data_IF_931185877358
#
_entry.id   IF_931185877358
#
_cell.length_a   1.000
_cell.length_b   1.000
_cell.length_c   1.000
_cell.angle_alpha   90.00
_cell.angle_beta   90.00
_cell.angle_gamma   90.00
#
_symmetry.space_group_name_H-M   'P 1'
#
loop_
_entity.id
_entity.type
_entity.pdbx_description
1 polymer ?
#
# COMPACT_ATOMS: atom_id res chain seq x y z
N UNK A 1 -4.08 1.89 -8.09
CA UNK A 1 -3.25 1.95 -7.07
C UNK A 1 -1.57 1.93 -7.39
N UNK A 2 -0.78 2.94 -6.31
CA UNK A 2 0.82 2.77 -6.44
C UNK A 2 1.09 1.92 -4.85
N UNK A 3 2.07 0.98 -5.04
CA UNK A 3 2.30 0.29 -4.12
C UNK A 3 3.87 0.77 -4.09
N UNK A 4 4.04 1.10 -2.27
CA UNK A 4 5.20 1.91 -1.84
C UNK A 4 6.07 0.57 -1.56
N UNK A 5 7.29 0.47 -1.42
CA UNK A 5 8.05 -0.96 -1.54
C UNK A 5 8.11 -2.19 -2.04
N UNK A 6 7.96 -2.10 -3.24
CA UNK A 6 7.23 -3.18 -4.01
C UNK A 6 8.58 -4.65 -3.60
N UNK A 7 8.08 -6.11 -3.41
CA UNK A 7 9.06 -6.88 -3.23
C UNK A 7 8.98 -7.14 -1.89
N UNK A 8 8.09 -6.57 -0.78
CA UNK A 8 8.52 -6.90 0.39
C UNK A 8 7.64 -8.11 1.08
N UNK A 9 6.52 -8.44 1.04
CA UNK A 9 5.34 -9.09 1.53
C UNK A 9 4.19 -9.91 0.81
N UNK A 10 3.84 -10.93 1.05
CA UNK A 10 2.73 -11.89 0.13
C UNK A 10 1.43 -11.07 0.35
N UNK A 11 1.31 -10.22 1.18
CA UNK A 11 0.15 -9.17 0.90
C UNK A 11 -0.14 -8.52 -0.35
N UNK A 12 0.89 -8.34 -1.14
CA UNK A 12 1.40 -7.92 -2.34
C UNK A 12 0.06 -8.59 -3.80
N UNK A 13 0.43 -10.04 -3.37
CA UNK A 13 0.00 -10.96 -4.17
C UNK A 13 -2.14 -10.96 -4.07
N UNK A 14 -2.05 -10.58 -2.81
CA UNK A 14 -3.25 -10.37 -2.20
C UNK A 14 -4.22 -9.05 -2.51
N UNK A 15 -3.33 -8.05 -2.67
CA UNK A 15 -3.19 -6.62 -3.27
C UNK A 15 -3.52 -7.04 -4.98
N UNK A 16 -2.60 -7.72 -5.65
CA UNK A 16 -2.76 -7.48 -7.32
C UNK A 16 -4.11 -8.88 -7.16
N UNK A 17 -4.59 -9.19 -6.80
CA UNK A 17 -5.83 -10.57 -7.07
C UNK A 17 -7.42 -9.44 -6.43
N UNK A 18 -7.10 -8.48 -5.77
CA UNK A 18 -7.68 -8.00 -4.98
C UNK A 18 -8.00 -6.12 -6.69
N UNK A 19 -7.05 -6.22 -6.54
CA UNK A 19 -7.01 -4.42 -7.57
C UNK A 19 -8.09 -5.70 -9.26
N UNK A 20 -7.28 -6.64 -9.69
CA UNK A 20 -7.82 -7.77 -10.93
C UNK A 20 -9.36 -7.73 -10.59
N UNK A 21 -10.20 -7.76 -9.41
CA UNK A 21 -11.28 -8.16 -9.74
C UNK A 21 -11.89 -6.94 -9.88
N UNK A 22 -11.20 -5.61 -9.67
CA UNK A 22 -11.59 -4.13 -9.84
C UNK A 22 -11.60 -3.56 -11.36
N UNK A 23 -11.19 -4.86 -12.26
CA UNK A 23 -10.67 -4.18 -13.16
C UNK A 23 -9.12 -3.28 -13.69
N UNK A 24 -8.72 -3.04 -12.06
CA UNK A 24 -7.25 -2.46 -12.09
C UNK A 24 -6.24 -3.50 -11.85
N UNK A 25 -5.02 -2.66 -11.57
CA UNK A 25 -3.71 -3.19 -11.81
C UNK A 25 -2.95 -2.27 -10.99
N UNK A 26 -2.08 -2.82 -9.98
CA UNK A 26 -0.98 -1.82 -9.10
C UNK A 26 0.24 -2.14 -9.45
N UNK A 27 0.74 -0.59 -9.40
CA UNK A 27 2.11 -0.13 -10.27
C UNK A 27 3.35 -0.06 -8.89
N UNK A 28 4.09 -0.06 -9.07
CA UNK A 28 4.97 -0.02 -8.02
C UNK A 28 5.21 1.81 -8.35
N UNK A 29 5.90 2.45 -7.06
CA UNK A 29 6.29 3.89 -7.14
C UNK A 29 6.98 3.80 -8.26
N UNK A 30 7.49 5.52 -8.33
CA UNK A 30 8.85 5.98 -9.50
C UNK A 30 9.79 6.24 -8.73
N UNK A 31 9.77 6.89 -7.68
CA UNK A 31 10.54 7.18 -6.81
C UNK A 31 11.05 6.70 -5.23
N UNK A 32 11.42 5.52 -5.97
CA UNK A 32 11.77 4.94 -4.31
C UNK A 32 13.01 4.83 -3.51
N UNK A 33 13.64 6.01 -4.42
CA UNK A 33 14.68 6.81 -3.46
C UNK A 33 14.27 7.75 -2.29
N UNK A 34 13.26 8.24 -2.43
CA UNK A 34 12.30 9.00 -1.65
C UNK A 34 11.97 8.27 -0.47
N UNK A 35 12.34 6.95 -0.25
CA UNK A 35 11.97 6.21 0.81
C UNK A 35 10.89 6.13 1.38
N UNK A 36 9.65 6.52 1.06
CA UNK A 36 8.15 6.40 1.42
C UNK A 36 8.34 5.29 2.37
N UNK A 37 8.66 4.33 2.02
CA UNK A 37 8.20 3.01 2.78
C UNK A 37 8.71 3.05 4.39
N UNK A 38 9.89 3.99 4.26
CA UNK A 38 10.08 4.26 5.85
C UNK A 38 9.78 5.10 6.50
N UNK A 39 8.70 6.06 6.03
CA UNK A 39 8.66 6.95 6.58
C UNK A 39 6.87 7.54 6.63
N UNK A 40 6.22 6.34 6.94
CA UNK A 40 4.82 6.32 7.09
C UNK A 40 4.93 5.41 8.08
N UNK A 41 3.18 5.32 9.01
CA UNK A 41 3.06 4.65 10.11
C UNK A 41 3.03 3.17 10.09
N UNK A 42 3.24 2.59 9.25
CA UNK A 42 2.92 0.94 8.66
C UNK A 42 4.64 0.73 9.27
N UNK A 43 5.34 1.48 9.11
CA UNK A 43 6.97 0.96 9.45
C UNK A 43 7.35 0.63 10.42
N UNK A 44 7.04 0.90 11.86
CA UNK A 44 6.72 0.44 12.97
C UNK A 44 6.40 -0.50 13.24
N UNK A 45 5.06 -1.05 12.20
CA UNK A 45 4.80 -2.62 12.45
C UNK A 45 5.92 -3.51 11.67
N UNK A 46 6.27 -2.83 10.49
CA UNK A 46 7.38 -3.69 9.62
C UNK A 46 8.35 -4.09 10.94
N UNK A 47 8.87 -2.67 11.58
CA UNK A 47 9.84 -3.27 12.60
C UNK A 47 9.64 -3.92 13.77
N UNK A 48 8.36 -4.44 14.06
CA UNK A 48 8.27 -5.28 14.91
C UNK A 48 8.07 -6.73 14.13
N UNK A 49 8.13 -6.97 12.71
CA UNK A 49 8.10 -8.36 11.71
C UNK A 49 6.74 -8.72 11.47
N UNK A 50 5.90 -7.50 11.43
CA UNK A 50 4.63 -7.57 11.23
C UNK A 50 4.77 -7.45 9.36
N UNK A 51 3.96 -7.98 9.01
CA UNK A 51 3.97 -8.25 7.15
C UNK A 51 3.08 -6.95 6.81
N UNK A 52 3.44 -5.74 6.29
CA UNK A 52 2.58 -4.91 6.12
C UNK A 52 2.84 -4.38 4.75
N UNK A 53 1.42 -3.50 3.90
CA UNK A 53 1.14 -2.97 2.74
C UNK A 53 1.28 -1.52 2.95
N UNK A 54 1.98 -0.63 1.69
CA UNK A 54 1.31 0.62 1.71
C UNK A 54 1.17 0.76 0.35
N UNK A 55 -0.46 1.43 -0.29
CA UNK A 55 -0.62 1.37 -1.05
C UNK A 55 -1.22 3.42 -1.20
N UNK A 56 -0.93 4.14 -2.00
CA UNK A 56 -0.86 5.53 -2.19
C UNK A 56 -1.77 5.51 -3.24
N UNK A 57 -2.54 6.46 -3.37
CA UNK A 57 -2.73 7.53 -4.77
C UNK A 57 -1.70 8.89 -4.84
N UNK A 58 -0.86 8.79 -4.24
CA UNK A 58 0.04 10.23 -4.26
C UNK A 58 1.42 9.76 -4.64
N UNK A 59 2.25 8.49 -4.89
CA UNK A 59 3.67 8.24 -4.63
C UNK A 59 3.98 8.42 -6.29
N UNK A 60 3.63 9.22 -6.57
CA UNK A 60 3.77 8.68 -8.36
C UNK A 60 3.04 7.55 -8.86
N UNK A 61 3.22 7.90 -10.39
CA UNK A 61 3.08 6.73 -11.37
C UNK A 61 1.42 6.15 -11.31
N UNK A 62 0.83 7.38 -11.22
CA UNK A 62 -1.10 7.07 -11.43
C UNK A 62 -1.01 7.51 -12.90
N UNK A 63 -1.97 6.41 -13.06
CA UNK A 63 -2.58 6.64 -14.37
C UNK A 63 -3.98 7.59 -14.51
N UNK A 64 -4.26 9.03 -14.50
CA UNK A 64 -5.35 9.52 -14.73
C UNK A 64 -6.18 8.77 -15.63
N UNK A 65 -7.90 9.30 -15.62
CA UNK A 65 -8.63 8.95 -16.49
C UNK A 65 -8.75 9.75 -17.54
N UNK A 66 -8.22 10.60 -17.31
CA UNK A 66 -8.14 12.08 -18.50
C UNK A 66 -6.60 12.37 -18.36
N UNK A 67 -5.74 12.05 -19.66
CA UNK A 67 -4.42 12.66 -19.56
C UNK A 67 -3.30 11.39 -19.21
N UNK A 68 -3.76 10.29 -18.85
CA UNK A 68 -3.26 9.11 -18.32
C UNK A 68 -2.02 9.47 -17.23
N UNK A 69 -0.66 8.49 -17.42
CA UNK A 69 0.61 8.92 -16.41
C UNK A 69 1.31 9.80 -16.62
N UNK A 70 1.24 10.84 -17.80
CA UNK A 70 2.23 12.30 -17.87
C UNK A 70 1.14 13.22 -16.81
N UNK A 71 -0.04 13.19 -17.18
CA UNK A 71 -0.95 14.16 -15.92
C UNK A 71 -0.86 14.21 -14.83
N UNK A 72 -1.13 12.50 -13.90
CA UNK A 72 -0.77 11.83 -12.88
C UNK A 72 0.74 12.11 -12.25
N UNK A 73 1.48 11.89 -13.32
CA UNK A 73 3.08 12.64 -12.49
C UNK A 73 3.14 14.30 -12.42
N UNK A 74 2.38 15.03 -13.77
CA UNK A 74 2.59 16.44 -13.22
C UNK A 74 1.81 16.94 -12.20
N UNK A 75 0.19 15.93 -12.02
CA UNK A 75 -0.25 16.31 -10.51
C UNK A 75 0.20 16.42 -9.85
N UNK A 76 1.01 15.33 -9.30
CA UNK A 76 1.60 14.99 -8.26
C UNK A 76 2.83 15.64 -7.83
N UNK A 77 3.35 16.27 -8.79
CA UNK A 77 4.70 17.58 -8.83
C UNK A 77 4.46 18.57 -8.25
N UNK A 78 3.40 19.09 -9.03
CA UNK A 78 2.24 20.42 -8.52
C UNK A 78 1.84 20.44 -7.22
N UNK A 79 1.37 19.23 -6.78
CA UNK A 79 0.79 18.99 -5.56
C UNK A 79 1.30 19.35 -4.59
N UNK A 80 2.86 18.71 -4.38
CA UNK A 80 4.05 18.54 -3.51
C UNK A 80 4.81 19.77 -3.38
N UNK A 81 5.10 20.44 -4.67
CA UNK A 81 5.88 21.40 -4.85
C UNK A 81 4.75 22.66 -3.96
N UNK A 82 4.27 22.73 -4.40
CA UNK A 82 2.77 23.90 -3.87
C UNK A 82 1.87 23.56 -2.50
N UNK A 83 0.92 22.51 -2.36
CA UNK A 83 0.42 22.31 -1.34
C UNK A 83 0.43 21.50 -0.35
N UNK A 84 1.12 20.19 -0.52
CA UNK A 84 1.44 19.22 0.13
C UNK A 84 2.33 19.76 1.68
N UNK A 85 1.67 19.56 2.48
CA UNK A 85 1.80 20.46 4.30
C UNK A 85 2.11 21.50 4.47
N UNK A 86 0.97 21.93 3.51
CA UNK A 86 0.40 23.58 3.49
C UNK A 86 -1.26 24.67 3.67
N UNK A 87 -1.31 25.12 4.33
CA UNK A 87 -2.71 25.73 4.44
C UNK A 87 -3.62 25.45 2.90
N UNK A 88 -2.97 24.91 2.19
CA UNK A 88 -3.52 24.88 0.89
C UNK A 88 -4.05 23.59 0.47
N UNK A 89 -3.34 22.66 1.24
CA UNK A 89 -4.36 21.26 1.35
C UNK A 89 -5.30 21.11 2.34
N UNK A 90 -5.99 21.61 1.82
CA UNK A 90 -7.58 21.72 2.57
C UNK A 90 -8.83 20.24 1.63
N UNK A 91 -9.47 20.12 2.41
CA UNK A 91 -10.67 19.47 1.96
C UNK A 91 -11.46 20.54 1.11
N UNK A 92 -11.86 19.81 -0.08
CA UNK A 92 -12.72 20.31 -1.27
C UNK A 92 -14.03 19.78 -1.20
N UNK A 93 -15.33 20.09 -1.40
CA UNK A 93 -16.36 19.19 -1.44
C UNK A 93 -16.40 19.21 -3.28
N UNK A 94 -15.86 19.76 -4.06
CA UNK A 94 -15.59 19.47 -5.30
C UNK A 94 -14.87 18.01 -5.76
N UNK A 95 -14.37 17.53 -5.10
CA UNK A 95 -13.55 16.89 -4.81
C UNK A 95 -14.01 15.21 -5.41
N UNK A 96 -13.95 14.64 -6.81
CA UNK A 96 -13.93 12.99 -7.09
C UNK A 96 -13.13 12.04 -5.92
N UNK A 97 -14.56 11.80 -5.46
CA UNK A 97 -13.94 10.82 -4.35
C UNK A 97 -14.50 9.08 -4.67
N UNK A 98 -14.38 8.87 -6.27
CA UNK A 98 -14.31 7.69 -6.52
C UNK A 98 -13.30 6.74 -6.81
N UNK A 99 -12.63 7.27 -6.83
CA UNK A 99 -11.03 6.35 -6.63
C UNK A 99 -10.69 6.38 -5.52
N UNK A 100 -10.77 7.18 -4.21
CA UNK A 100 -10.98 6.64 -2.92
C UNK A 100 -12.00 5.64 -2.63
N UNK A 101 -13.28 5.85 -2.95
CA UNK A 101 -14.15 4.68 -2.56
C UNK A 101 -13.76 3.53 -3.06
N UNK A 102 -13.09 2.98 -4.90
CA UNK A 102 -12.58 1.73 -4.81
C UNK A 102 -11.50 1.25 -3.83
N UNK A 103 -10.76 2.76 -3.75
CA UNK A 103 -9.72 2.06 -3.03
C UNK A 103 -9.99 1.08 -1.09
N UNK A 104 -11.03 2.01 -0.87
CA UNK A 104 -11.73 1.72 0.43
C UNK A 104 -12.45 -0.32 0.06
N UNK A 105 -13.05 -0.12 -0.84
CA UNK A 105 -13.31 -1.41 -1.21
C UNK A 105 -12.96 -2.46 -1.43
N UNK A 106 -11.32 -2.09 -2.07
CA UNK A 106 -10.04 -3.00 -2.50
C UNK A 106 -9.48 -3.89 -1.25
N UNK A 107 -9.63 -2.50 -0.13
CA UNK A 107 -8.87 -3.01 1.21
C UNK A 107 -9.80 -3.62 2.10
N UNK A 108 -11.28 -3.13 2.03
CA UNK A 108 -12.06 -4.45 2.68
C UNK A 108 -12.31 -5.45 2.02
N UNK A 109 -11.97 -5.89 0.96
CA UNK A 109 -12.30 -6.67 0.65
C UNK A 109 -10.83 -8.19 0.49
N UNK A 110 -9.72 -7.01 0.60
CA UNK A 110 -8.46 -8.04 1.51
C UNK A 110 -8.38 -8.26 2.60
N UNK A 111 -9.04 -7.68 3.62
CA UNK A 111 -9.15 -8.09 5.09
C UNK A 111 -9.79 -8.33 5.60
N UNK A 112 -11.45 -8.95 4.54
CA UNK A 112 -12.19 -10.02 4.34
C UNK A 112 -11.53 -11.35 3.82
N UNK A 113 -10.87 -11.20 2.83
CA UNK A 113 -10.52 -12.49 2.58
C UNK A 113 -9.01 -13.14 3.44
N UNK A 114 -8.24 -12.15 3.91
CA UNK A 114 -7.28 -12.20 4.97
C UNK A 114 -8.23 -12.92 6.22
N UNK A 115 -8.76 -12.20 6.85
CA UNK A 115 -9.55 -12.51 8.13
C UNK A 115 -9.98 -13.85 8.40
N UNK A 116 -10.70 -14.39 6.35
CA UNK A 116 -10.85 -15.54 6.89
C UNK A 116 -10.33 -16.75 6.44
N UNK A 117 -9.16 -16.26 5.73
CA UNK A 117 -7.75 -17.21 5.59
C UNK A 117 -8.02 -17.85 6.68
N UNK A 118 -7.04 -19.59 6.19
CA UNK A 118 -6.13 -20.04 6.89
C UNK A 118 -4.63 -19.98 7.14
N UNK A 119 -4.26 -18.41 7.10
CA UNK A 119 -2.93 -18.59 6.80
C UNK A 119 -2.37 -17.36 6.42
N UNK A 120 -1.05 -16.74 7.40
CA UNK A 120 -0.88 -15.41 7.86
C UNK A 120 -0.08 -15.48 7.07
N UNK A 121 -0.17 -13.64 6.00
CA UNK A 121 0.95 -12.97 5.68
C UNK A 121 2.13 -12.95 5.83
N UNK A 122 3.50 -13.25 5.29
CA UNK A 122 4.66 -13.84 5.28
C UNK A 122 5.53 -12.45 4.57
N UNK A 123 6.85 -12.15 5.15
CA UNK A 123 7.51 -11.24 4.08
C UNK A 123 7.95 -12.18 3.47
N UNK A 124 8.59 -11.26 1.63
CA UNK A 124 9.51 -12.18 1.24
C UNK A 124 10.90 -12.75 1.38
N UNK A 125 11.59 -13.43 0.89
CA UNK A 125 12.86 -13.87 1.43
C UNK A 125 14.01 -13.07 1.44
N UNK A 126 13.64 -12.18 0.85
CA UNK A 126 14.74 -10.57 0.33
C UNK A 126 14.73 -9.53 1.53
N UNK A 127 13.54 -9.54 1.83
CA UNK A 127 12.79 -8.81 3.13
C UNK A 127 13.91 -8.32 4.02
N UNK A 128 14.10 -6.97 4.53
CA UNK A 128 14.79 -7.10 5.76
C UNK A 128 14.28 -7.19 7.23
N UNK A 129 12.68 -7.44 6.97
CA UNK A 129 11.67 -7.40 8.27
C UNK A 129 11.60 -8.99 8.65
N UNK A 130 11.98 -9.67 7.58
CA UNK A 130 12.07 -11.63 7.56
C UNK A 130 12.42 -11.99 8.80
N UNK A 131 13.52 -11.79 9.19
CA UNK A 131 14.38 -12.14 10.28
C UNK A 131 13.61 -11.93 11.61
N UNK A 132 13.07 -10.86 11.61
CA UNK A 132 12.52 -10.54 13.06
C UNK A 132 10.98 -11.42 13.19
N UNK A 133 10.51 -11.25 11.95
CA UNK A 133 9.19 -12.33 12.32
C UNK A 133 9.88 -13.97 12.45
N UNK A 134 10.87 -14.12 11.82
CA UNK A 134 10.98 -15.60 12.22
C UNK A 134 11.53 -15.82 13.60
N UNK A 135 12.05 -14.85 14.03
CA UNK A 135 12.05 -14.58 15.49
C UNK A 135 11.45 -14.97 16.34
N UNK A 136 9.78 -14.67 15.85
CA UNK A 136 8.49 -14.81 16.76
C UNK A 136 7.95 -16.13 16.56
N UNK A 137 8.01 -16.78 15.42
CA UNK A 137 7.53 -17.92 15.01
C UNK A 137 6.93 -19.00 15.75
N UNK A 138 8.35 -19.41 17.14
CA UNK A 138 7.65 -20.42 17.56
C UNK A 138 6.25 -19.70 19.00
N UNK A 139 6.38 -18.50 19.35
CA UNK A 139 5.12 -17.96 19.85
C UNK A 139 3.75 -17.92 19.23
N UNK A 140 4.28 -17.29 18.23
CA UNK A 140 2.79 -17.18 16.92
C UNK A 140 2.51 -18.92 17.20
N UNK A 141 3.21 -19.68 16.57
CA UNK A 141 2.64 -20.97 16.91
C UNK A 141 1.55 -21.75 17.65
N UNK A 142 2.15 -21.28 18.76
CA UNK A 142 0.98 -21.68 20.33
C UNK A 142 -0.23 -21.00 20.35
N UNK A 143 -0.77 -20.34 19.62
CA UNK A 143 -1.61 -19.07 19.50
C UNK A 143 -2.55 -19.57 18.44
N UNK A 144 -1.84 -20.51 17.69
CA UNK A 144 -2.83 -21.33 16.08
C UNK A 144 -3.76 -22.79 16.85
N UNK A 145 -3.71 -22.93 17.63
CA UNK A 145 -4.15 -24.29 18.23
C UNK A 145 -5.49 -24.54 18.51
N UNK A 146 -6.31 -23.18 18.23
CA UNK A 146 -7.84 -23.53 18.41
C UNK A 146 -8.98 -23.89 17.24
#
# INVERSE_FOLDING_TARGET
GILVGEGQSSLEDDLARAAAAQGRYVTPENLPENGLFYRADHFSLARAGVPVLLLMGIAGGADLVEGGRAAGNQWIADYVGNCYHKPCDAWSPDWDLSGAVQDIELFRRMVADLGNARRWPEWRPASEFKAVRDSSAAARGRVNRW
#
